data_IF_205651365562
#
_entry.id   IF_205651365562
#
_cell.length_a   1.000
_cell.length_b   1.000
_cell.length_c   1.000
_cell.angle_alpha   90.00
_cell.angle_beta   90.00
_cell.angle_gamma   90.00
#
_symmetry.space_group_name_H-M   'P 1'
#
loop_
_entity.id
_entity.type
_entity.pdbx_description
1 polymer ?
#
# COMPACT_ATOMS: atom_id res chain seq x y z
N UNK A 1 -46.03 44.22 7.66
CA UNK A 1 -46.95 44.95 6.38
C UNK A 1 -46.72 43.83 5.55
N UNK A 2 -47.61 43.86 4.52
CA UNK A 2 -48.63 42.21 3.83
C UNK A 2 -47.45 42.66 2.62
N UNK A 3 -47.65 41.49 1.98
CA UNK A 3 -48.39 40.86 0.57
C UNK A 3 -46.89 40.53 -0.37
N UNK A 4 -47.29 39.31 -1.50
CA UNK A 4 -47.94 38.50 -1.51
C UNK A 4 -47.35 37.24 -2.33
N UNK A 5 -47.52 35.83 -1.74
CA UNK A 5 -47.34 34.49 -2.73
C UNK A 5 -48.41 34.44 -3.38
N UNK A 6 -48.57 34.15 -4.72
CA UNK A 6 -49.82 33.67 -5.43
C UNK A 6 -49.36 32.55 -5.19
N UNK A 7 -50.53 32.00 -5.23
CA UNK A 7 -51.63 30.32 -5.63
C UNK A 7 -52.16 30.69 -6.91
N UNK A 8 -51.90 29.37 -7.72
CA UNK A 8 -53.42 29.45 -8.54
C UNK A 8 -53.24 27.97 -8.44
N UNK A 9 -54.72 27.21 -8.48
CA UNK A 9 -55.76 26.09 -8.33
C UNK A 9 -55.28 25.55 -9.87
N UNK A 10 -55.18 24.12 -9.79
CA UNK A 10 -56.10 23.25 -9.67
C UNK A 10 -57.29 23.06 -10.13
N UNK A 11 -57.40 22.18 -11.38
CA UNK A 11 -58.83 21.80 -11.75
C UNK A 11 -58.88 19.98 -12.13
N UNK A 12 -59.87 19.52 -11.16
CA UNK A 12 -59.62 18.34 -10.83
C UNK A 12 -61.14 17.65 -12.17
N UNK A 13 -60.85 16.41 -12.38
CA UNK A 13 -61.84 15.05 -12.89
C UNK A 13 -62.19 14.70 -14.36
N UNK A 14 -62.36 13.38 -13.91
CA UNK A 14 -62.66 12.37 -13.28
C UNK A 14 -62.59 10.85 -13.69
N UNK A 15 -62.33 9.93 -13.17
CA UNK A 15 -62.48 8.16 -12.96
C UNK A 15 -62.81 7.77 -14.06
N UNK A 16 -62.14 6.34 -14.07
CA UNK A 16 -62.76 5.22 -14.07
C UNK A 16 -61.57 4.42 -13.90
N UNK A 17 -61.24 3.20 -12.92
CA UNK A 17 -61.69 2.35 -11.91
C UNK A 17 -61.64 0.99 -12.86
N UNK A 18 -60.17 0.04 -12.66
CA UNK A 18 -60.53 -0.74 -11.03
C UNK A 18 -59.10 -2.00 -10.93
N UNK A 19 -58.99 -2.43 -9.63
CA UNK A 19 -58.61 -2.91 -9.20
C UNK A 19 -57.35 -4.10 -9.87
N UNK A 20 -56.11 -3.81 -8.48
CA UNK A 20 -56.05 -5.15 -8.01
C UNK A 20 -54.28 -5.61 -7.15
N UNK A 21 -54.75 -5.49 -5.85
CA UNK A 21 -53.47 -5.31 -4.39
C UNK A 21 -52.83 -6.74 -5.06
N UNK A 22 -51.55 -6.90 -4.95
CA UNK A 22 -50.51 -7.53 -4.39
C UNK A 22 -49.39 -6.70 -3.34
N UNK A 23 -49.54 -6.94 -2.14
CA UNK A 23 -48.61 -6.23 -1.45
C UNK A 23 -47.00 -6.80 -1.79
N UNK A 24 -45.64 -6.34 -1.40
CA UNK A 24 -44.84 -7.22 -1.49
C UNK A 24 -44.42 -8.24 -0.19
N UNK A 25 -43.74 -9.17 -0.45
CA UNK A 25 -42.88 -10.28 0.54
C UNK A 25 -42.04 -9.83 0.93
N UNK A 26 -41.77 -9.02 2.30
CA UNK A 26 -40.65 -8.62 3.38
C UNK A 26 -39.92 -10.01 3.63
N UNK A 27 -38.75 -9.93 2.87
CA UNK A 27 -38.06 -11.52 3.16
C UNK A 27 -36.63 -11.11 3.85
N UNK A 28 -36.71 -10.71 4.96
CA UNK A 28 -35.01 -10.23 5.88
C UNK A 28 -34.33 -11.67 5.90
N UNK A 29 -33.32 -11.90 5.06
CA UNK A 29 -32.37 -12.65 5.33
C UNK A 29 -30.93 -12.21 5.21
N UNK A 30 -30.53 -10.91 6.34
CA UNK A 30 -28.86 -10.96 6.59
C UNK A 30 -28.23 -12.01 6.53
N UNK A 31 -27.47 -12.53 5.64
CA UNK A 31 -26.30 -13.10 5.60
C UNK A 31 -24.98 -12.74 5.63
N UNK A 32 -24.50 -12.72 6.81
CA UNK A 32 -23.37 -12.55 7.49
C UNK A 32 -22.20 -13.90 7.11
N UNK A 33 -21.77 -13.82 5.68
CA UNK A 33 -20.85 -14.76 5.58
C UNK A 33 -19.70 -13.80 5.41
N UNK A 34 -18.69 -14.33 6.67
CA UNK A 34 -17.18 -14.19 6.92
C UNK A 34 -16.89 -15.41 6.05
N UNK A 35 -16.38 -15.17 4.82
CA UNK A 35 -15.78 -15.96 3.98
C UNK A 35 -14.31 -16.08 4.51
N UNK A 36 -13.69 -16.82 5.15
CA UNK A 36 -12.38 -17.31 5.45
C UNK A 36 -12.04 -18.00 4.23
N UNK A 37 -11.26 -16.94 3.04
CA UNK A 37 -10.65 -17.73 2.08
C UNK A 37 -9.52 -17.83 2.78
N UNK A 38 -9.13 -19.64 2.63
CA UNK A 38 -7.93 -19.86 2.96
C UNK A 38 -7.41 -20.01 1.73
N UNK A 39 -6.14 -19.19 1.14
CA UNK A 39 -5.22 -19.26 0.71
C UNK A 39 -5.37 -20.39 0.32
N UNK A 40 -4.92 -20.89 -1.69
CA UNK A 40 -4.01 -22.10 -1.57
C UNK A 40 -2.72 -22.03 -2.06
N UNK A 41 -2.14 -22.59 -1.26
CA UNK A 41 -0.74 -23.28 -1.75
C UNK A 41 0.11 -23.23 -2.63
N UNK A 42 -0.59 -22.68 -3.57
CA UNK A 42 -0.22 -22.79 -4.77
C UNK A 42 1.33 -22.04 -4.98
N UNK A 43 2.43 -22.40 -4.80
CA UNK A 43 3.66 -21.95 -4.89
C UNK A 43 4.07 -21.70 -6.73
N UNK A 44 3.80 -20.95 -6.69
CA UNK A 44 3.83 -20.21 -8.70
C UNK A 44 5.51 -20.41 -8.44
N UNK A 45 5.58 -20.67 -9.69
CA UNK A 45 6.85 -20.93 -10.12
C UNK A 45 7.84 -19.70 -10.03
N UNK A 46 7.76 -18.78 -9.70
CA UNK A 46 7.99 -17.20 -9.52
C UNK A 46 8.77 -17.44 -7.95
N UNK A 47 8.20 -18.14 -7.38
CA UNK A 47 8.53 -18.07 -5.62
C UNK A 47 10.16 -18.90 -5.35
N UNK A 48 9.68 -20.34 -6.35
CA UNK A 48 10.86 -21.15 -6.66
C UNK A 48 12.49 -20.65 -6.90
N UNK A 49 12.13 -19.00 -7.39
CA UNK A 49 13.40 -18.81 -7.99
C UNK A 49 13.73 -17.27 -7.12
N UNK A 50 13.55 -16.85 -5.78
CA UNK A 50 13.64 -15.65 -5.09
C UNK A 50 14.91 -16.18 -4.49
N UNK A 51 15.77 -15.27 -3.44
CA UNK A 51 16.44 -15.70 -3.08
C UNK A 51 16.12 -15.93 -1.54
N UNK A 52 16.99 -16.57 -0.38
CA UNK A 52 15.97 -16.45 0.77
C UNK A 52 16.68 -15.38 1.26
N UNK A 53 15.62 -14.58 2.09
CA UNK A 53 15.72 -13.57 3.03
C UNK A 53 16.59 -13.53 4.06
N UNK A 54 17.36 -12.78 4.00
CA UNK A 54 18.62 -12.50 5.35
C UNK A 54 17.83 -11.32 6.05
N UNK A 55 17.57 -12.31 7.63
CA UNK A 55 17.01 -12.16 8.90
C UNK A 55 18.77 -10.90 9.24
N UNK A 56 18.26 -9.81 9.89
CA UNK A 56 18.79 -8.75 10.33
C UNK A 56 19.08 -8.74 12.31
N UNK A 57 19.56 -9.89 12.42
CA UNK A 57 19.38 -10.01 14.02
C UNK A 57 20.11 -8.88 14.93
N UNK A 58 20.92 -8.08 14.44
CA UNK A 58 21.21 -6.61 14.96
C UNK A 58 20.10 -5.50 15.28
N UNK A 59 19.08 -5.85 14.33
CA UNK A 59 18.13 -4.76 13.63
C UNK A 59 18.28 -4.20 12.34
N UNK A 60 17.50 -3.56 11.68
CA UNK A 60 17.72 -2.54 10.54
C UNK A 60 16.52 -1.55 10.57
N UNK A 61 16.96 -0.57 10.72
CA UNK A 61 15.75 0.26 11.14
C UNK A 61 16.15 2.59 10.51
N UNK A 62 15.05 2.39 10.14
CA UNK A 62 15.39 3.99 9.36
C UNK A 62 14.28 4.68 9.74
N UNK A 63 12.91 4.07 10.33
CA UNK A 63 12.55 5.37 11.28
C UNK A 63 12.14 5.17 12.25
N UNK A 64 11.78 3.80 13.02
CA UNK A 64 11.84 2.94 14.16
C UNK A 64 11.89 2.14 14.41
N UNK A 65 12.91 1.42 15.39
CA UNK A 65 12.94 0.59 15.89
C UNK A 65 12.24 -0.04 16.52
N UNK A 66 10.93 0.20 16.84
CA UNK A 66 9.50 -0.36 17.76
C UNK A 66 8.94 -1.04 16.21
N UNK A 67 9.52 -1.00 14.90
CA UNK A 67 8.71 -1.69 13.66
C UNK A 67 9.40 -2.85 13.40
N UNK A 68 10.95 -2.75 13.37
CA UNK A 68 11.53 -3.94 13.29
C UNK A 68 10.67 -5.35 13.43
N UNK A 69 10.43 -5.99 12.23
CA UNK A 69 9.98 -7.58 12.45
C UNK A 69 10.64 -8.03 13.62
N UNK A 70 9.40 -8.86 14.51
CA UNK A 70 10.20 -10.16 15.00
C UNK A 70 10.66 -11.56 14.81
N UNK A 71 9.71 -11.97 13.52
CA UNK A 71 9.91 -13.02 12.67
C UNK A 71 9.45 -12.23 11.47
N UNK A 72 10.20 -13.41 10.24
CA UNK A 72 10.08 -12.92 8.94
C UNK A 72 8.42 -12.50 8.56
N UNK A 73 8.08 -12.21 7.91
CA UNK A 73 6.49 -11.44 7.63
C UNK A 73 6.19 -11.28 7.01
N UNK A 74 5.02 -11.66 6.42
CA UNK A 74 4.30 -12.02 5.09
C UNK A 74 3.11 -10.29 5.22
N UNK A 75 3.22 -9.70 3.82
CA UNK A 75 1.82 -8.82 3.87
C UNK A 75 1.12 -8.57 2.62
N UNK A 76 0.03 -8.04 2.75
CA UNK A 76 -0.45 -7.64 1.52
C UNK A 76 -0.56 -6.28 1.33
N UNK A 77 -0.44 -5.88 0.38
CA UNK A 77 -0.61 -4.19 0.03
C UNK A 77 -1.77 -4.54 -0.78
N UNK A 78 -3.15 -3.88 -0.37
CA UNK A 78 -4.13 -3.78 -0.99
C UNK A 78 -3.85 -2.51 -2.14
N UNK A 79 -4.33 -2.59 -3.52
CA UNK A 79 -4.31 -0.86 -4.58
C UNK A 79 -5.86 -1.03 -5.32
N UNK A 80 -6.44 0.04 -5.04
CA UNK A 80 -7.57 0.69 -5.25
C UNK A 80 -7.29 1.54 -6.74
N UNK A 81 -8.25 1.22 -7.77
CA UNK A 81 -8.14 2.71 -8.97
C UNK A 81 -8.96 3.67 -8.23
N UNK A 82 -8.32 4.83 -8.52
CA UNK A 82 -8.74 6.37 -8.31
C UNK A 82 -8.44 7.40 -8.94
N UNK A 83 -9.35 8.04 -9.39
CA UNK A 83 -8.94 9.29 -10.54
C UNK A 83 -8.05 8.62 -11.37
N UNK A 84 -8.20 7.71 -12.29
CA UNK A 84 -7.62 6.73 -13.16
C UNK A 84 -6.02 6.29 -13.00
N UNK A 85 -5.55 6.48 -11.35
CA UNK A 85 -4.17 5.76 -11.00
C UNK A 85 -4.89 4.30 -10.49
N UNK A 86 -4.10 3.54 -10.26
CA UNK A 86 -3.61 2.81 -9.06
C UNK A 86 -3.08 3.33 -7.91
N UNK A 87 -3.82 2.58 -7.10
CA UNK A 87 -3.21 3.44 -5.36
C UNK A 87 -2.97 2.72 -4.36
N UNK A 88 -2.18 2.40 -3.93
CA UNK A 88 -2.12 1.80 -2.24
C UNK A 88 -3.29 1.97 -1.44
N UNK A 89 -4.10 1.28 -0.76
CA UNK A 89 -5.22 1.69 0.12
C UNK A 89 -4.74 1.46 1.45
N UNK A 90 -4.56 0.35 1.43
CA UNK A 90 -4.01 -0.40 2.72
C UNK A 90 -3.32 -1.48 2.58
N UNK A 91 -2.65 -1.53 3.83
CA UNK A 91 -1.53 -2.99 3.95
C UNK A 91 -2.02 -3.92 5.27
N UNK A 92 -2.04 -5.18 4.92
CA UNK A 92 -2.98 -6.18 5.81
C UNK A 92 -1.51 -7.17 6.13
N UNK A 93 -2.06 -8.01 6.99
CA UNK A 93 -1.26 -9.68 7.63
C UNK A 93 -1.81 -10.78 6.23
N UNK A 94 -0.70 -11.34 5.76
CA UNK A 94 -0.90 -12.12 4.92
C UNK A 94 -1.74 -13.49 5.77
N UNK A 95 -1.43 -13.85 6.63
CA UNK A 95 -1.52 -15.10 7.35
C UNK A 95 -3.22 -14.84 8.21
N UNK A 96 -3.43 -14.00 8.46
CA UNK A 96 -4.74 -13.42 9.10
C UNK A 96 -5.93 -12.52 8.41
N UNK A 97 -5.06 -12.08 7.36
CA UNK A 97 -5.97 -10.72 6.87
C UNK A 97 -6.31 -9.26 7.63
N UNK A 98 -5.90 -9.53 8.70
CA UNK A 98 -5.77 -8.48 9.38
C UNK A 98 -5.08 -7.07 8.87
N UNK A 99 -5.84 -5.58 9.08
CA UNK A 99 -5.51 -4.60 8.57
C UNK A 99 -4.51 -4.07 9.55
N UNK A 100 -3.17 -3.45 9.09
CA UNK A 100 -2.30 -3.42 10.14
C UNK A 100 -1.76 -1.56 9.74
N UNK A 101 -2.03 -0.99 8.02
CA UNK A 101 -2.31 0.07 8.36
C UNK A 101 -2.79 0.56 6.97
N UNK A 102 -3.54 1.74 7.12
CA UNK A 102 -4.42 2.47 6.35
C UNK A 102 -3.00 3.24 5.73
N UNK A 103 -3.46 3.44 4.13
CA UNK A 103 -2.88 4.35 3.47
C UNK A 103 -3.26 5.37 2.80
N UNK A 104 -3.53 6.97 3.34
CA UNK A 104 -3.83 7.76 3.45
C UNK A 104 -3.17 9.05 1.98
N UNK A 105 -4.07 9.60 0.99
CA UNK A 105 -3.41 10.10 0.25
C UNK A 105 -3.89 11.86 0.41
N UNK A 106 -3.01 12.80 1.20
CA UNK A 106 -3.64 13.99 0.91
C UNK A 106 -3.95 14.31 -0.36
N UNK A 107 -5.26 15.02 -0.44
CA UNK A 107 -6.24 15.49 -1.78
C UNK A 107 -5.53 16.87 -2.00
N UNK A 108 -5.48 17.03 -3.57
CA UNK A 108 -4.48 18.11 -4.30
C UNK A 108 -3.38 18.27 -3.73
N UNK A 109 -2.22 17.76 -3.48
CA UNK A 109 -1.28 17.89 -2.89
C UNK A 109 -0.17 18.22 -3.74
N UNK A 110 -0.12 18.83 -4.32
CA UNK A 110 1.48 18.51 -5.54
C UNK A 110 1.98 18.04 -5.32
N UNK A 111 2.74 17.55 -4.20
CA UNK A 111 3.17 16.62 -4.01
C UNK A 111 3.32 15.09 -3.72
N UNK A 112 2.07 15.02 -4.32
CA UNK A 112 1.68 13.28 -4.06
C UNK A 112 1.83 12.83 -2.34
N UNK A 113 1.42 13.48 -1.51
CA UNK A 113 1.99 12.96 0.23
C UNK A 113 0.83 12.26 0.28
N UNK A 114 1.86 10.93 1.13
CA UNK A 114 0.71 9.70 1.54
C UNK A 114 1.16 9.61 2.92
N UNK A 115 0.16 9.40 3.94
CA UNK A 115 0.52 9.21 4.83
C UNK A 115 0.18 7.75 5.46
N UNK A 116 0.60 6.82 5.75
CA UNK A 116 0.07 5.52 7.05
C UNK A 116 -0.04 5.45 7.96
N UNK A 117 -1.19 5.25 8.61
CA UNK A 117 -2.16 5.14 10.19
C UNK A 117 -2.29 4.09 10.38
N UNK A 118 -1.93 3.79 11.60
CA UNK A 118 -2.29 2.55 12.26
C UNK A 118 -3.46 2.50 12.20
N UNK A 119 -4.09 0.99 13.17
CA UNK A 119 -5.60 1.00 13.27
C UNK A 119 -6.73 1.97 14.41
N UNK A 120 -5.62 2.76 15.12
CA UNK A 120 -5.95 4.21 15.38
C UNK A 120 -5.78 5.37 14.68
N UNK A 121 -5.94 5.41 13.81
CA UNK A 121 -5.69 6.58 12.87
C UNK A 121 -4.54 7.77 12.88
N UNK A 122 -4.32 6.75 13.67
CA UNK A 122 -2.82 7.95 14.27
C UNK A 122 -1.77 7.62 12.78
N UNK A 123 -1.06 8.96 12.37
CA UNK A 123 -0.38 8.22 11.51
C UNK A 123 1.45 8.19 11.96
N UNK A 124 1.61 6.86 11.59
CA UNK A 124 2.76 6.21 11.94
C UNK A 124 4.17 7.27 11.15
N UNK A 125 3.80 6.78 9.88
CA UNK A 125 4.76 7.68 8.51
C UNK A 125 4.55 8.28 7.78
N UNK A 126 4.66 9.39 7.12
CA UNK A 126 4.38 10.17 6.07
C UNK A 126 5.60 10.27 5.18
N UNK A 127 4.79 9.85 3.76
CA UNK A 127 6.02 9.93 2.67
C UNK A 127 5.61 11.55 1.67
N UNK A 128 6.58 12.17 1.96
CA UNK A 128 6.49 12.96 0.36
C UNK A 128 7.23 13.17 -0.80
N UNK A 129 6.60 13.19 -2.62
CA UNK A 129 7.39 13.02 -3.17
C UNK A 129 7.48 14.87 -3.37
N UNK A 130 8.90 14.78 -3.42
CA UNK A 130 9.36 16.10 -4.24
C UNK A 130 8.97 16.13 -5.76
N UNK A 131 8.44 17.77 -5.52
CA UNK A 131 7.75 18.25 -6.95
C UNK A 131 9.17 18.23 -8.36
N UNK A 132 8.60 17.71 -9.47
CA UNK A 132 9.45 17.86 -10.37
C UNK A 132 10.55 16.81 -10.44
N UNK A 133 10.60 15.77 -10.98
CA UNK A 133 11.90 15.45 -11.81
C UNK A 133 10.90 14.28 -12.51
N UNK A 134 11.02 14.60 -14.25
CA UNK A 134 11.16 13.20 -15.12
C UNK A 134 11.81 12.35 -14.87
N UNK A 135 12.70 12.13 -14.34
CA UNK A 135 13.60 10.85 -14.79
C UNK A 135 14.23 10.09 -13.27
N UNK A 136 14.47 10.82 -11.89
CA UNK A 136 14.93 10.57 -10.75
C UNK A 136 13.98 11.02 -9.57
N UNK A 137 13.13 10.20 -9.29
CA UNK A 137 12.13 10.84 -8.42
C UNK A 137 12.37 10.76 -6.85
N UNK A 138 12.34 12.11 -6.11
CA UNK A 138 12.65 11.75 -4.72
C UNK A 138 11.73 11.79 -3.27
N UNK A 139 11.30 10.98 -2.68
CA UNK A 139 10.66 10.37 -1.62
C UNK A 139 11.12 10.88 -0.38
N UNK A 140 10.69 11.63 0.35
CA UNK A 140 10.92 11.89 1.49
C UNK A 140 10.50 11.90 3.33
N UNK A 141 10.20 10.82 4.05
CA UNK A 141 10.08 10.19 4.66
C UNK A 141 10.21 11.16 6.45
N UNK A 142 8.91 11.24 6.66
CA UNK A 142 8.55 12.52 7.95
C UNK A 142 7.71 11.01 9.31
N UNK A 143 8.19 11.86 10.43
CA UNK A 143 7.81 11.41 12.14
C UNK A 143 6.49 11.57 11.70
N UNK A 144 5.53 10.78 12.79
CA UNK A 144 3.87 11.43 13.26
C UNK A 144 3.62 12.42 12.88
N UNK A 145 2.79 12.68 11.39
CA UNK A 145 1.93 13.87 11.38
C UNK A 145 3.30 15.18 10.96
N UNK A 146 2.89 15.69 9.91
CA UNK A 146 3.56 16.70 9.28
C UNK A 146 4.06 18.20 10.23
N UNK A 147 4.47 17.93 10.74
CA UNK A 147 5.03 19.32 11.51
C UNK A 147 6.35 19.19 11.41
N UNK A 148 7.10 18.10 11.74
CA UNK A 148 8.36 17.88 11.44
C UNK A 148 9.26 18.67 10.11
N UNK A 149 9.96 19.61 10.06
CA UNK A 149 10.25 20.25 8.76
C UNK A 149 11.87 19.22 7.93
N UNK A 150 12.10 18.70 9.22
CA UNK A 150 13.61 17.70 8.43
C UNK A 150 13.16 15.95 8.26
N UNK A 151 13.06 15.74 7.19
CA UNK A 151 12.63 14.44 7.16
C UNK A 151 13.73 13.36 7.10
N UNK A 152 13.58 12.06 8.24
CA UNK A 152 14.28 11.15 8.43
C UNK A 152 15.00 10.47 7.49
N UNK A 153 14.56 9.96 6.16
CA UNK A 153 15.60 9.62 5.43
C UNK A 153 14.72 10.10 4.20
N UNK A 154 15.55 9.94 3.25
CA UNK A 154 15.67 10.02 1.74
C UNK A 154 15.70 9.05 0.79
N UNK A 155 14.87 8.45 -0.05
CA UNK A 155 15.13 7.79 -1.00
C UNK A 155 14.87 8.20 -2.53
N UNK A 156 15.44 7.28 -3.77
CA UNK A 156 15.07 7.78 -4.91
C UNK A 156 14.49 7.08 -5.40
N UNK A 157 13.64 6.93 -6.47
CA UNK A 157 13.47 5.83 -7.71
C UNK A 157 14.08 6.52 -9.20
N UNK A 158 14.82 5.75 -9.59
CA UNK A 158 15.06 5.98 -11.49
C UNK A 158 15.15 4.82 -11.90
N UNK A 159 14.56 5.19 -13.03
CA UNK A 159 14.15 4.03 -13.74
C UNK A 159 13.71 2.90 -12.93
N UNK A 160 12.77 2.78 -12.19
CA UNK A 160 12.29 1.79 -11.77
C UNK A 160 13.13 1.12 -10.67
N UNK A 161 14.48 1.67 -10.63
CA UNK A 161 15.53 1.51 -9.40
C UNK A 161 15.78 2.25 -8.28
N UNK A 162 15.66 1.41 -6.80
CA UNK A 162 15.70 2.25 -5.76
C UNK A 162 17.01 2.30 -5.41
N UNK A 163 17.18 3.93 -4.83
CA UNK A 163 18.94 4.18 -4.21
C UNK A 163 18.44 5.02 -3.03
N UNK A 164 18.73 4.70 -2.34
CA UNK A 164 18.69 4.77 -0.39
C UNK A 164 19.53 4.95 -0.08
N UNK A 165 20.27 6.17 1.08
CA UNK A 165 21.19 5.65 1.84
C UNK A 165 20.64 6.48 3.23
N UNK A 166 20.95 5.94 4.25
CA UNK A 166 20.15 6.48 5.72
C UNK A 166 21.05 5.53 6.80
N UNK A 167 21.01 6.55 8.06
CA UNK A 167 21.96 6.16 9.02
C UNK A 167 21.06 4.32 10.07
N UNK A 168 21.43 3.35 10.09
CA UNK A 168 20.93 2.60 10.97
C UNK A 168 20.40 3.15 12.38
N UNK A 169 19.31 2.90 12.93
CA UNK A 169 18.93 3.43 13.94
C UNK A 169 19.58 2.68 14.96
N UNK A 170 19.34 1.71 14.97
CA UNK A 170 19.90 0.05 15.65
C UNK A 170 21.49 0.29 16.13
N UNK A 171 22.23 -0.07 14.98
CA UNK A 171 23.58 0.34 15.33
C UNK A 171 24.61 1.44 14.59
N UNK A 172 23.80 2.41 14.19
CA UNK A 172 24.42 3.49 14.22
C UNK A 172 25.49 3.96 12.51
N UNK A 173 25.48 2.37 11.93
CA UNK A 173 25.66 2.06 10.40
C UNK A 173 25.45 2.99 9.21
N UNK A 174 26.05 3.20 8.38
CA UNK A 174 25.48 3.98 7.36
C UNK A 174 24.86 2.41 6.35
N UNK A 175 23.61 2.23 6.06
CA UNK A 175 23.48 1.44 5.24
C UNK A 175 22.76 1.73 3.52
N UNK A 176 22.85 1.14 2.85
CA UNK A 176 22.68 1.60 1.44
C UNK A 176 21.23 0.87 0.78
N UNK A 177 20.36 1.08 1.07
CA UNK A 177 18.79 0.31 0.52
C UNK A 177 19.31 0.28 -1.77
N UNK A 178 19.09 -1.02 -2.09
CA UNK A 178 18.96 -0.74 -3.70
C UNK A 178 17.59 -1.49 -3.57
N UNK A 179 17.38 -2.08 -4.97
CA UNK A 179 16.09 -2.65 -5.39
C UNK A 179 16.76 -3.99 -7.57
N UNK A 180 16.67 -4.69 -6.98
CA UNK A 180 16.52 -5.45 -8.24
C UNK A 180 15.54 -6.15 -8.60
N UNK A 181 14.92 -6.52 -9.89
CA UNK A 181 13.61 -7.13 -10.50
C UNK A 181 13.62 -6.96 -11.82
N UNK A 182 12.93 -8.38 -12.23
CA UNK A 182 12.02 -8.31 -13.56
C UNK A 182 10.51 -8.77 -13.44
N UNK A 183 9.91 -8.01 -14.44
CA UNK A 183 8.57 -8.71 -14.78
C UNK A 183 7.68 -8.84 -13.46
N UNK A 184 7.80 -7.49 -12.44
CA UNK A 184 6.80 -7.27 -11.40
C UNK A 184 7.34 -8.10 -10.24
N UNK A 185 8.47 -9.11 -10.46
CA UNK A 185 8.97 -9.85 -9.35
C UNK A 185 10.19 -8.56 -8.70
N UNK A 186 10.20 -8.20 -7.65
CA UNK A 186 11.00 -6.63 -6.99
C UNK A 186 11.89 -7.19 -5.77
N UNK A 187 12.84 -8.31 -5.84
CA UNK A 187 14.05 -7.66 -4.63
C UNK A 187 14.46 -6.75 -4.55
N UNK A 188 14.26 -6.29 -2.76
CA UNK A 188 14.39 -4.98 -2.10
C UNK A 188 15.77 -5.61 -1.15
N UNK A 189 17.48 -5.23 -1.72
CA UNK A 189 18.48 -5.23 -0.92
C UNK A 189 19.33 -4.34 -0.13
N UNK A 190 19.88 -4.65 1.15
CA UNK A 190 20.60 -3.78 1.55
C UNK A 190 22.05 -4.48 2.04
N UNK A 191 22.81 -3.27 1.99
CA UNK A 191 24.05 -3.31 1.96
C UNK A 191 24.43 -2.30 3.57
N UNK A 192 25.31 -3.07 4.38
CA UNK A 192 25.76 -2.55 5.76
C UNK A 192 26.98 -1.92 5.35
N UNK A 193 27.63 -0.85 5.67
CA UNK A 193 28.65 -0.15 5.68
C UNK A 193 28.94 0.91 4.31
N UNK A 194 30.17 1.71 4.78
CA UNK A 194 30.68 2.34 3.22
C UNK A 194 31.08 1.35 2.28
N UNK A 195 31.85 0.33 2.51
CA UNK A 195 33.18 -0.39 1.82
C UNK A 195 31.94 -1.18 0.57
N UNK A 196 32.70 -1.18 -0.47
CA UNK A 196 32.02 -1.54 -1.74
C UNK A 196 31.92 -3.32 -1.42
N UNK A 197 33.39 -3.87 -0.81
CA UNK A 197 32.94 -5.20 -0.43
C UNK A 197 32.49 -6.50 0.18
N UNK A 198 31.28 -5.15 1.29
CA UNK A 198 30.02 -5.99 1.69
C UNK A 198 28.70 -6.16 0.91
N UNK A 199 28.59 -7.62 1.02
CA UNK A 199 27.85 -8.22 0.46
C UNK A 199 26.30 -7.96 0.52
N UNK A 200 25.31 -7.56 -0.93
CA UNK A 200 24.41 -6.75 -0.79
C UNK A 200 23.19 -8.35 -0.32
N UNK A 201 22.91 -7.87 0.58
CA UNK A 201 21.65 -9.35 1.48
C UNK A 201 20.16 -8.58 1.13
N UNK A 202 19.31 -9.60 0.79
CA UNK A 202 18.14 -9.40 0.22
C UNK A 202 17.34 -9.95 1.76
N UNK A 203 16.51 -8.37 1.80
CA UNK A 203 16.05 -8.16 3.12
C UNK A 203 14.05 -8.06 2.49
N UNK A 204 14.02 -8.17 1.48
CA UNK A 204 12.28 -7.86 1.05
C UNK A 204 12.25 -8.03 -0.37
N UNK A 205 11.22 -9.14 -0.67
CA UNK A 205 10.82 -9.33 -1.83
C UNK A 205 9.57 -8.77 -2.18
N UNK A 206 8.94 -7.87 -3.06
CA UNK A 206 7.44 -7.50 -3.80
C UNK A 206 7.11 -8.54 -5.01
N UNK A 207 6.22 -8.62 -4.59
CA UNK A 207 5.74 -9.75 -5.76
C UNK A 207 4.00 -9.73 -6.58
N UNK A 208 3.29 -9.77 -7.28
CA UNK A 208 2.31 -9.84 -7.59
C UNK A 208 1.10 -10.82 -6.51
N UNK A 209 0.16 -10.50 -6.32
CA UNK A 209 -0.86 -11.38 -5.45
C UNK A 209 -1.21 -12.43 -6.16
N UNK A 210 -1.20 -13.69 -5.99
CA UNK A 210 -1.80 -14.94 -6.51
C UNK A 210 -3.36 -14.30 -7.38
N UNK A 211 -2.80 -14.84 -8.42
CA UNK A 211 -4.19 -14.84 -9.81
C UNK A 211 -5.83 -15.33 -9.54
N UNK A 212 -6.57 -14.63 -9.35
CA UNK A 212 -8.04 -14.30 -8.94
C UNK A 212 -8.39 -13.83 -7.54
N UNK A 213 -7.52 -13.05 -7.23
CA UNK A 213 -7.28 -12.21 -5.75
C UNK A 213 -8.04 -10.59 -6.11
N UNK A 214 -9.03 -10.28 -5.43
CA UNK A 214 -8.97 -8.27 -5.80
C UNK A 214 -7.53 -8.12 -5.48
N UNK A 215 -6.28 -8.52 -5.03
CA UNK A 215 -5.72 -7.80 -3.70
C UNK A 215 -4.42 -7.47 -5.23
N UNK A 216 -3.68 -6.81 -4.96
CA UNK A 216 -2.35 -5.48 -5.57
C UNK A 216 -1.42 -6.78 -5.48
N UNK A 217 -0.25 -6.83 -4.78
CA UNK A 217 0.33 -7.52 -4.72
C UNK A 217 1.17 -8.07 -3.18
N UNK A 218 1.80 -8.96 -2.84
CA UNK A 218 2.29 -9.47 -1.96
C UNK A 218 3.91 -8.79 -1.37
N UNK A 219 4.15 -9.01 0.06
CA UNK A 219 5.51 -8.42 0.65
C UNK A 219 5.57 -9.18 1.39
N UNK A 220 6.96 -10.02 1.41
CA UNK A 220 7.63 -10.68 2.12
C UNK A 220 8.96 -9.49 2.59
N UNK A 221 9.00 -9.60 3.95
CA UNK A 221 10.17 -8.86 4.80
C UNK A 221 10.89 -9.73 6.18
N UNK A 222 12.21 -9.57 5.92
CA UNK A 222 13.02 -10.01 6.53
C UNK A 222 12.91 -9.97 8.37
N UNK A 223 12.75 -11.16 9.37
CA UNK A 223 13.49 -10.53 10.35
C UNK A 223 14.30 -9.65 11.10
N UNK A 224 13.66 -8.89 11.98
CA UNK A 224 14.86 -7.65 12.13
C UNK A 224 14.85 -6.39 10.96
N UNK A 225 13.52 -6.53 10.11
CA UNK A 225 14.08 -5.02 9.46
C UNK A 225 12.83 -4.04 9.53
N UNK A 226 12.95 -2.89 9.93
CA UNK A 226 12.08 -2.18 9.84
C UNK A 226 10.50 -2.37 8.90
N UNK A 227 9.84 -2.56 9.34
CA UNK A 227 8.36 -3.23 8.51
C UNK A 227 8.01 -1.56 7.73
N UNK A 228 7.63 -0.64 8.34
CA UNK A 228 7.09 0.88 7.85
C UNK A 228 8.12 1.37 6.75
N UNK A 229 9.67 1.18 6.81
CA UNK A 229 10.30 1.81 5.93
C UNK A 229 9.96 1.19 4.75
N UNK A 230 10.45 -0.71 4.27
CA UNK A 230 9.64 -0.75 3.93
C UNK A 230 8.71 -1.16 2.99
N UNK A 231 7.51 -1.04 3.88
CA UNK A 231 6.09 -0.36 3.34
C UNK A 231 6.13 0.68 2.36
N UNK A 232 7.09 1.99 2.84
CA UNK A 232 6.97 3.02 2.05
C UNK A 232 8.08 2.92 0.78
N UNK A 233 8.72 1.92 1.36
CA UNK A 233 9.46 2.22 0.08
C UNK A 233 8.90 1.14 -1.66
N UNK A 234 8.00 -0.03 -0.80
CA UNK A 234 6.90 -0.41 -1.92
C UNK A 234 6.22 0.42 -2.89
N UNK A 235 5.59 1.64 -1.71
CA UNK A 235 4.68 2.34 -2.36
C UNK A 235 5.24 3.13 -2.82
N UNK A 236 6.34 3.65 -2.87
CA UNK A 236 7.30 4.42 -3.65
C UNK A 236 8.02 3.86 -5.16
N UNK A 237 7.84 2.58 -4.81
CA UNK A 237 8.66 1.18 -5.91
C UNK A 237 7.29 1.35 -6.68
N UNK A 238 5.63 1.02 -6.12
CA UNK A 238 4.94 0.89 -7.00
C UNK A 238 4.27 2.33 -8.14
N UNK A 239 4.54 3.16 -7.36
CA UNK A 239 4.26 4.92 -8.04
C UNK A 239 5.04 5.34 -9.15
N UNK A 240 6.41 4.51 -9.23
CA UNK A 240 7.07 4.29 -9.98
C UNK A 240 7.13 3.53 -11.41
N UNK A 241 6.55 2.62 -11.27
CA UNK A 241 5.98 1.76 -11.95
C UNK A 241 5.26 2.04 -13.36
N UNK A 242 4.97 1.57 -14.46
CA UNK A 242 3.94 1.95 -15.44
C UNK A 242 2.31 1.23 -14.77
N UNK A 243 1.54 1.67 -14.67
CA UNK A 243 0.21 0.75 -14.38
C UNK A 243 -0.10 -1.11 -14.76
N UNK A 244 0.60 -1.10 -15.71
CA UNK A 244 0.39 -2.29 -16.34
C UNK A 244 1.24 -3.92 -16.00
N UNK A 245 2.40 -3.08 -15.52
CA UNK A 245 3.71 -4.01 -14.44
C UNK A 245 2.87 -4.97 -13.18
N UNK A 246 2.25 -4.66 -12.64
CA UNK A 246 1.66 -5.12 -11.26
C UNK A 246 0.47 -5.52 -11.28
N UNK A 247 -0.38 -5.61 -12.51
CA UNK A 247 -1.87 -6.62 -12.58
C UNK A 247 -1.62 -7.74 -12.34
N UNK A 248 -2.20 -8.60 -12.16
CA UNK A 248 -2.67 -10.33 -12.17
C UNK A 248 -2.84 -10.31 -13.70
N UNK A 249 -2.49 -11.51 -14.04
CA UNK A 249 -2.77 -11.65 -15.92
C UNK A 249 -4.82 -11.42 -15.52
N UNK A 250 -5.00 -11.34 -16.14
CA UNK A 250 -6.71 -11.34 -16.17
C UNK A 250 -6.53 -12.31 -17.22
N UNK A 251 -6.66 -13.57 -16.90
CA UNK A 251 -7.39 -14.25 -17.78
C UNK A 251 -8.43 -14.94 -17.89
N UNK A 252 -8.65 -14.10 -19.31
CA UNK A 252 -10.18 -14.24 -19.95
C UNK A 252 -10.51 -15.59 -19.93
N UNK A 253 -11.57 -15.95 -19.11
CA UNK A 253 -12.13 -17.53 -19.64
C UNK A 253 -13.45 -17.35 -20.40
#
# INVERSE_FOLDING_TARGET
MIRRRSESKQTQRDTSAASASKAPPSLNRSISGAVAFALPVLGTTAAAKRRPLQSQHLGLAALDAGYCCHEPMQLHLNVDRRLDRHVVCSVLENATGQLLFEVHEKPLSLHRQRSLLDMTEVAVATIRMSAFCRRKVTYSSYPRAETSKKPLFKFTMAQSRLEMVFMDIMTGDTCRLGSNGEQGDMEIWMQRGSSTDTARQPIAHMYPAPAGTPLGYSLDIAEGVDAVMIILVCIALHDSEPDRKWRAPTIFT
#
